data_IF_778246948633
#
_entry.id   IF_778246948633
#
_cell.length_a   1.000
_cell.length_b   1.000
_cell.length_c   1.000
_cell.angle_alpha   90.00
_cell.angle_beta   90.00
_cell.angle_gamma   90.00
#
_symmetry.space_group_name_H-M   'P 1'
#
loop_
_entity.id
_entity.type
_entity.pdbx_description
1 polymer ?
#
# COMPACT_ATOMS: atom_id res chain seq x y z
N UNK A 1 30.97 31.04 -38.84
CA UNK A 1 31.14 29.16 -38.76
C UNK A 1 31.77 29.33 -37.75
N UNK A 2 32.71 29.57 -37.21
CA UNK A 2 34.30 28.86 -36.10
C UNK A 2 33.34 29.46 -34.82
N UNK A 3 33.51 31.01 -34.58
CA UNK A 3 32.70 31.66 -33.72
C UNK A 3 31.73 30.75 -33.11
N UNK A 4 30.81 30.14 -33.70
CA UNK A 4 29.18 29.50 -33.29
C UNK A 4 29.48 28.14 -32.49
N UNK A 5 30.40 27.42 -33.57
CA UNK A 5 30.85 26.08 -33.17
C UNK A 5 31.14 25.74 -31.73
N UNK A 6 32.34 27.42 -31.02
CA UNK A 6 32.52 26.79 -29.20
C UNK A 6 31.35 27.03 -28.49
N UNK A 7 30.52 28.05 -28.52
CA UNK A 7 29.36 27.74 -27.88
C UNK A 7 28.30 26.53 -28.03
N UNK A 8 28.29 25.94 -28.94
CA UNK A 8 27.49 24.73 -29.31
C UNK A 8 28.08 23.18 -28.91
N UNK A 9 29.56 23.58 -28.95
CA UNK A 9 30.13 22.48 -28.00
C UNK A 9 30.27 22.60 -26.32
N UNK A 10 30.37 23.96 -26.10
CA UNK A 10 30.20 24.35 -24.99
C UNK A 10 28.85 23.61 -24.38
N UNK A 11 27.60 24.27 -25.04
CA UNK A 11 26.33 23.56 -24.13
C UNK A 11 26.49 22.14 -24.06
N UNK A 12 26.75 21.14 -25.45
CA UNK A 12 26.55 19.74 -25.03
C UNK A 12 26.94 19.19 -23.85
N UNK A 13 28.55 19.31 -23.76
CA UNK A 13 29.27 19.61 -22.50
C UNK A 13 28.57 19.88 -21.65
N UNK A 14 28.17 20.66 -21.10
CA UNK A 14 27.46 21.25 -19.84
C UNK A 14 26.48 20.04 -19.97
N UNK A 15 25.40 19.84 -20.87
CA UNK A 15 24.30 19.16 -21.09
C UNK A 15 24.67 17.65 -20.72
N UNK A 16 25.56 17.13 -21.07
CA UNK A 16 26.57 15.92 -20.97
C UNK A 16 26.76 15.84 -19.31
N UNK A 17 27.20 17.18 -18.59
CA UNK A 17 27.59 16.90 -17.53
C UNK A 17 26.22 16.98 -16.42
N UNK A 18 25.24 17.96 -16.43
CA UNK A 18 24.02 17.48 -15.66
C UNK A 18 22.98 16.46 -15.98
N UNK A 19 23.79 16.23 -17.20
CA UNK A 19 22.49 14.65 -17.14
C UNK A 19 23.19 13.16 -16.75
N UNK A 20 24.70 13.28 -16.86
CA UNK A 20 25.72 12.71 -15.41
C UNK A 20 25.50 12.79 -14.03
N UNK A 21 25.20 14.08 -13.84
CA UNK A 21 25.10 14.36 -12.41
C UNK A 21 23.75 14.37 -11.92
N UNK A 22 22.60 13.99 -12.59
CA UNK A 22 21.42 13.56 -12.50
C UNK A 22 21.13 11.94 -12.37
N UNK A 23 21.64 11.54 -13.46
CA UNK A 23 21.37 10.03 -13.79
C UNK A 23 22.57 9.43 -12.29
N UNK A 24 23.68 10.33 -11.70
CA UNK A 24 24.48 9.21 -11.09
C UNK A 24 23.94 9.88 -9.63
N UNK A 25 22.82 10.52 -9.06
CA UNK A 25 21.93 10.61 -8.10
C UNK A 25 20.51 9.46 -7.78
N UNK A 26 20.56 8.85 -9.02
CA UNK A 26 19.53 7.72 -9.24
C UNK A 26 20.58 6.13 -9.33
N UNK A 27 21.44 6.74 -9.86
CA UNK A 27 21.96 4.88 -10.00
C UNK A 27 22.30 4.35 -8.91
N UNK A 28 22.30 5.16 -7.57
CA UNK A 28 22.96 5.24 -6.30
C UNK A 28 21.58 4.62 -5.42
N UNK A 29 20.30 4.92 -5.69
CA UNK A 29 19.17 5.12 -4.98
C UNK A 29 18.14 4.35 -6.32
N UNK A 30 18.35 3.02 -6.96
CA UNK A 30 17.57 2.21 -7.67
C UNK A 30 18.40 0.73 -6.71
N UNK A 31 17.48 0.66 -5.59
CA UNK A 31 17.77 -0.91 -5.25
C UNK A 31 16.87 -1.24 -6.15
N UNK A 32 17.54 -2.69 -6.18
CA UNK A 32 16.66 -3.87 -6.81
C UNK A 32 15.87 -4.05 -6.08
N UNK A 33 14.13 -3.20 -6.16
CA UNK A 33 13.18 -3.40 -5.25
C UNK A 33 12.21 -4.18 -5.65
N UNK A 34 12.78 -5.23 -7.00
CA UNK A 34 11.77 -6.43 -7.75
C UNK A 34 11.50 -6.77 -6.94
N UNK A 35 12.06 -7.61 -5.65
CA UNK A 35 11.69 -8.93 -5.37
C UNK A 35 11.43 -9.01 -3.95
N UNK A 36 11.43 -7.77 -3.53
CA UNK A 36 11.54 -7.96 -1.42
C UNK A 36 10.25 -8.35 -1.08
N UNK A 37 10.21 -9.07 -0.76
CA UNK A 37 8.88 -9.98 0.01
C UNK A 37 8.65 -9.08 1.18
N UNK A 38 7.91 -7.60 1.70
CA UNK A 38 8.02 -6.88 2.60
C UNK A 38 6.50 -7.38 3.82
N UNK A 39 6.11 -7.06 4.97
CA UNK A 39 5.60 -7.63 5.92
C UNK A 39 4.62 -6.29 5.85
N UNK A 40 3.35 -6.81 5.73
CA UNK A 40 2.35 -5.63 6.07
C UNK A 40 1.26 -6.40 7.72
N UNK A 41 0.83 -5.00 7.75
CA UNK A 41 -0.73 -5.33 9.12
C UNK A 41 -2.04 -5.48 8.59
N UNK A 42 -2.65 -6.64 8.75
CA UNK A 42 -4.04 -6.58 8.20
C UNK A 42 -4.69 -6.49 9.45
N UNK A 43 -6.13 -6.08 9.60
CA UNK A 43 -7.19 -6.22 10.82
C UNK A 43 -8.03 -7.06 10.14
N UNK A 44 -8.18 -7.80 10.63
CA UNK A 44 -8.85 -9.07 10.20
C UNK A 44 -9.98 -8.98 11.05
N UNK A 45 -11.66 -8.87 10.97
CA UNK A 45 -12.72 -9.04 11.71
C UNK A 45 -13.34 -10.57 12.17
N UNK A 46 -13.03 -11.44 11.24
CA UNK A 46 -13.33 -12.82 11.25
C UNK A 46 -13.01 -13.90 10.54
N UNK A 47 -12.95 -14.75 10.54
CA UNK A 47 -13.15 -16.14 9.55
C UNK A 47 -13.89 -16.88 9.46
N UNK A 48 -14.07 -16.91 8.30
CA UNK A 48 -15.29 -17.87 7.78
C UNK A 48 -15.11 -19.21 7.01
N UNK A 49 -16.31 -20.21 7.11
CA UNK A 49 -15.83 -21.37 5.87
C UNK A 49 -17.08 -21.18 5.10
N UNK A 50 -17.71 -20.12 4.67
CA UNK A 50 -18.44 -20.20 3.60
C UNK A 50 -18.88 -18.45 3.14
N UNK A 51 -18.59 -18.30 1.90
CA UNK A 51 -19.09 -16.54 1.60
C UNK A 51 -20.79 -16.40 1.93
N UNK A 52 -21.45 -17.07 2.38
CA UNK A 52 -22.47 -16.93 2.90
C UNK A 52 -22.79 -16.50 4.23
N UNK A 53 -21.67 -16.98 5.30
CA UNK A 53 -21.22 -16.54 6.74
C UNK A 53 -21.20 -15.38 6.41
N UNK A 54 -19.86 -15.01 5.42
CA UNK A 54 -19.26 -13.33 5.34
C UNK A 54 -20.12 -12.65 5.05
N UNK A 55 -20.96 -12.64 4.29
CA UNK A 55 -22.33 -11.17 4.13
C UNK A 55 -23.76 -11.84 4.81
N UNK A 56 -23.37 -12.79 5.74
CA UNK A 56 -24.62 -12.98 6.99
C UNK A 56 -23.50 -11.81 7.95
N UNK A 57 -22.89 -12.03 8.47
CA UNK A 57 -21.87 -11.29 9.71
C UNK A 57 -20.99 -10.17 9.37
N UNK A 58 -21.19 -9.85 8.12
CA UNK A 58 -20.27 -8.17 7.93
C UNK A 58 -21.32 -7.47 7.17
N UNK A 59 -22.09 -7.42 7.48
CA UNK A 59 -23.47 -6.74 7.70
C UNK A 59 -23.52 -5.46 7.90
N UNK A 60 -22.87 -5.53 8.80
CA UNK A 60 -22.25 -3.56 9.46
C UNK A 60 -20.91 -3.32 9.22
N UNK A 61 -20.57 -3.44 7.88
CA UNK A 61 -19.25 -3.24 7.59
C UNK A 61 -19.36 -2.33 6.73
N UNK A 62 -18.73 -1.02 7.04
CA UNK A 62 -18.91 -0.03 5.59
C UNK A 62 -18.29 -0.71 3.89
N UNK A 63 -17.17 -1.15 4.32
CA UNK A 63 -15.81 -1.78 3.16
C UNK A 63 -15.11 -2.87 3.78
N UNK A 64 -14.92 -3.46 3.37
CA UNK A 64 -14.16 -4.83 3.74
C UNK A 64 -13.07 -5.50 2.24
N UNK A 65 -12.68 -6.79 2.62
CA UNK A 65 -12.01 -7.71 1.37
C UNK A 65 -11.82 -8.97 2.42
N UNK A 66 -12.08 -10.07 1.35
CA UNK A 66 -11.91 -11.32 1.55
C UNK A 66 -11.27 -12.24 0.79
N UNK A 67 -10.16 -12.46 1.40
CA UNK A 67 -9.23 -13.37 0.97
C UNK A 67 -9.39 -14.83 1.49
N UNK A 68 -9.53 -16.06 0.04
CA UNK A 68 -9.48 -17.03 0.37
C UNK A 68 -8.47 -17.58 0.83
N UNK A 69 -8.44 -18.45 2.00
CA UNK A 69 -7.32 -19.07 2.68
C UNK A 69 -7.36 -20.43 3.02
N UNK A 70 -7.04 -21.33 1.59
CA UNK A 70 -7.37 -23.01 2.15
C UNK A 70 -8.99 -22.71 1.73
N UNK A 71 -9.64 -23.25 2.88
CA UNK A 71 -11.38 -23.58 2.74
C UNK A 71 -11.69 -22.18 3.44
N UNK A 72 -10.94 -21.39 3.93
CA UNK A 72 -11.28 -20.36 4.76
C UNK A 72 -11.57 -18.97 4.38
N UNK A 73 -12.52 -18.25 4.54
CA UNK A 73 -12.86 -16.80 3.93
C UNK A 73 -12.51 -15.64 5.13
N UNK A 74 -11.05 -15.05 4.91
CA UNK A 74 -11.06 -13.96 5.78
C UNK A 74 -10.97 -12.73 5.56
N UNK A 75 -11.52 -12.23 6.17
CA UNK A 75 -12.31 -10.85 6.29
C UNK A 75 -11.36 -9.88 6.60
N UNK A 76 -10.52 -8.63 5.52
CA UNK A 76 -10.11 -7.71 6.11
C UNK A 76 -11.02 -6.44 6.05
N UNK A 77 -10.55 -5.61 7.32
CA UNK A 77 -11.19 -4.43 7.28
C UNK A 77 -10.49 -3.18 6.92
N UNK A 78 -9.41 -3.48 7.38
CA UNK A 78 -7.85 -2.58 7.46
C UNK A 78 -6.95 -3.26 7.17
N UNK A 79 -5.47 -2.25 6.40
CA UNK A 79 -4.52 -2.86 6.16
C UNK A 79 -3.38 -1.58 5.80
N UNK A 80 -2.12 -1.84 6.73
CA UNK A 80 -1.66 -0.66 6.80
C UNK A 80 0.09 -1.46 6.79
N UNK A 81 0.95 -1.11 6.40
CA UNK A 81 2.48 -0.88 6.66
C UNK A 81 3.48 -0.46 8.00
N UNK A 82 3.10 0.05 8.24
CA UNK A 82 3.18 0.79 9.55
C UNK A 82 2.83 0.41 11.16
N UNK A 83 3.25 -0.27 11.47
CA UNK A 83 2.94 -0.91 12.90
C UNK A 83 2.45 0.11 14.39
N UNK A 84 2.90 1.59 13.57
CA UNK A 84 2.36 2.28 15.00
C UNK A 84 0.78 3.01 14.45
N UNK A 85 -0.23 2.76 13.11
CA UNK A 85 -0.71 2.85 12.57
C UNK A 85 -1.88 2.12 13.11
N UNK A 86 -1.60 0.78 13.50
CA UNK A 86 -2.64 -0.62 13.70
C UNK A 86 -2.90 -0.42 14.84
N UNK A 87 -2.11 0.19 16.02
CA UNK A 87 -3.55 0.35 17.33
C UNK A 87 -4.10 1.59 16.71
N UNK A 88 -3.96 2.51 15.94
CA UNK A 88 -5.11 3.96 15.79
C UNK A 88 -6.24 3.19 15.09
N UNK A 89 -5.92 2.59 13.92
CA UNK A 89 -7.12 1.84 13.06
C UNK A 89 -7.65 0.64 14.00
N UNK A 90 -7.01 -0.19 14.88
CA UNK A 90 -7.77 -1.35 15.37
C UNK A 90 -8.75 -0.35 16.38
N UNK A 91 -8.55 0.47 17.53
CA UNK A 91 -9.18 1.68 18.03
C UNK A 91 -10.47 1.89 17.25
N UNK A 92 -10.52 2.13 15.96
CA UNK A 92 -11.22 3.11 15.27
C UNK A 92 -12.48 1.78 15.14
N UNK A 93 -12.04 0.81 14.57
CA UNK A 93 -12.80 -0.51 14.27
C UNK A 93 -13.60 -1.34 15.49
N UNK A 94 -12.89 -1.23 17.22
CA UNK A 94 -13.41 -1.57 18.08
C UNK A 94 -14.59 -0.43 18.86
N UNK A 95 -14.37 0.85 18.56
CA UNK A 95 -15.17 1.42 18.43
C UNK A 95 -16.70 1.51 18.18
N UNK A 96 -16.65 0.95 16.54
CA UNK A 96 -17.56 0.92 15.84
C UNK A 96 -18.47 -0.43 16.60
N UNK A 97 -17.84 -1.17 17.42
CA UNK A 97 -18.69 -2.58 17.80
C UNK A 97 -18.04 -3.94 16.98
N UNK A 98 -16.90 -3.53 16.45
CA UNK A 98 -16.42 -4.78 16.01
C UNK A 98 -15.26 -5.95 16.69
N UNK A 99 -14.72 -6.94 16.74
CA UNK A 99 -13.73 -7.36 17.19
C UNK A 99 -12.83 -7.57 15.82
N UNK A 100 -11.87 -7.18 16.69
CA UNK A 100 -10.57 -6.62 15.32
C UNK A 100 -9.30 -7.63 15.83
N UNK A 101 -8.66 -8.52 15.35
CA UNK A 101 -6.90 -9.61 15.07
C UNK A 101 -6.19 -8.63 14.38
N UNK A 102 -4.88 -8.67 14.45
CA UNK A 102 -4.29 -8.12 14.14
C UNK A 102 -3.07 -9.41 13.32
N UNK A 103 -2.60 -9.60 12.18
CA UNK A 103 -1.90 -10.77 11.59
C UNK A 103 -1.05 -9.86 10.32
N UNK A 104 0.09 -10.56 10.44
CA UNK A 104 1.13 -10.20 9.58
C UNK A 104 0.80 -11.04 8.51
N UNK A 105 1.00 -10.29 6.91
CA UNK A 105 0.47 -11.00 5.53
C UNK A 105 2.06 -10.46 5.07
N UNK A 106 3.13 -11.54 4.27
CA UNK A 106 3.74 -10.89 3.14
C UNK A 106 3.59 -10.78 2.17
N UNK A 107 3.62 -9.33 1.64
CA UNK A 107 3.35 -9.31 0.60
C UNK A 107 3.83 -9.07 -0.44
N UNK A 108 4.63 -9.59 -2.07
CA UNK A 108 5.72 -9.14 -3.20
C UNK A 108 5.59 -8.36 -4.03
N UNK A 109 3.88 -7.87 -4.05
CA UNK A 109 3.63 -7.05 -5.37
C UNK A 109 4.39 -5.55 -4.73
N UNK A 110 5.46 -4.98 -5.59
CA UNK A 110 5.84 -3.46 -5.19
C UNK A 110 5.12 -2.59 -5.63
N UNK A 111 4.42 -2.47 -6.56
CA UNK A 111 3.52 -1.62 -6.63
C UNK A 111 2.34 -1.16 -5.43
N UNK A 112 2.01 -2.22 -4.99
CA UNK A 112 0.58 -2.55 -3.77
C UNK A 112 1.77 -1.77 -2.52
N UNK A 113 2.95 -2.67 -2.13
CA UNK A 113 3.74 -1.72 -1.05
C UNK A 113 4.25 -0.02 -1.08
N UNK A 114 4.36 0.14 -2.32
CA UNK A 114 5.04 1.82 -2.52
C UNK A 114 3.49 2.53 -2.30
N UNK A 115 2.44 1.74 -2.78
CA UNK A 115 0.88 2.77 -2.51
C UNK A 115 0.69 2.50 -0.91
N UNK A 116 1.08 1.52 -0.68
CA UNK A 116 0.49 1.03 0.99
C UNK A 116 1.20 2.44 2.45
N UNK A 117 2.41 2.40 1.55
CA UNK A 117 3.69 3.47 2.08
C UNK A 117 3.43 4.90 2.27
N UNK A 118 2.71 4.97 0.82
CA UNK A 118 2.15 6.51 0.58
C UNK A 118 1.01 6.71 2.07
N UNK A 119 0.34 5.86 1.62
CA UNK A 119 -1.39 6.13 1.88
C UNK A 119 -0.78 5.56 3.50
N UNK A 120 -0.02 5.12 4.59
CA UNK A 120 0.77 5.23 5.63
C UNK A 120 0.67 6.39 6.42
N UNK A 121 1.55 7.46 5.52
CA UNK A 121 1.84 8.92 5.99
C UNK A 121 0.26 9.92 5.99
N UNK A 122 -0.87 9.64 5.12
CA UNK A 122 -1.89 10.08 5.22
C UNK A 122 -2.23 9.39 6.55
N UNK A 123 -2.54 8.33 6.75
CA UNK A 123 -3.11 7.70 7.90
C UNK A 123 -2.48 8.45 9.02
N UNK A 124 -1.11 8.29 9.23
CA UNK A 124 -0.34 9.25 10.51
C UNK A 124 -0.81 10.29 10.83
N UNK A 125 -1.19 11.34 9.86
CA UNK A 125 -1.74 12.68 9.96
C UNK A 125 -3.05 12.83 10.15
N UNK A 126 -3.44 11.82 9.75
CA UNK A 126 -5.06 12.44 9.72
C UNK A 126 -5.63 11.97 10.69
N UNK A 127 -6.41 12.42 11.79
CA UNK A 127 -7.28 12.26 13.02
C UNK A 127 -8.85 11.98 13.55
N UNK A 128 -9.47 12.48 11.95
CA UNK A 128 -10.88 11.92 11.55
C UNK A 128 -11.74 10.33 11.76
N UNK A 129 -12.11 10.10 12.17
CA UNK A 129 -12.43 8.68 12.08
C UNK A 129 -13.60 8.22 10.71
N UNK A 130 -14.19 9.60 9.68
CA UNK A 130 -14.35 9.43 8.02
C UNK A 130 -13.12 9.34 7.35
N UNK A 131 -12.11 10.08 7.56
CA UNK A 131 -10.56 10.59 7.24
C UNK A 131 -10.06 8.63 7.11
N UNK A 132 -9.76 8.16 8.47
CA UNK A 132 -9.25 7.09 8.36
C UNK A 132 -10.39 5.69 7.53
N UNK A 133 -11.95 5.83 7.57
CA UNK A 133 -12.45 5.14 6.87
C UNK A 133 -12.07 4.96 5.37
N UNK A 134 -12.50 6.12 4.82
CA UNK A 134 -11.77 6.66 3.26
C UNK A 134 -10.58 6.37 2.52
N UNK A 135 -9.60 6.20 3.75
CA UNK A 135 -8.05 5.97 3.45
C UNK A 135 -8.21 4.22 3.13
N UNK A 136 -8.47 3.59 4.45
CA UNK A 136 -8.76 2.43 3.99
C UNK A 136 -9.54 1.81 2.87
N UNK A 137 -10.75 2.36 2.66
CA UNK A 137 -11.33 2.01 1.55
C UNK A 137 -10.87 2.11 0.05
N UNK A 138 -9.85 3.19 0.06
CA UNK A 138 -8.79 3.03 -0.93
C UNK A 138 -7.98 2.05 -1.44
N UNK A 139 -7.00 1.92 0.05
CA UNK A 139 -6.12 1.04 0.32
C UNK A 139 -6.66 -0.84 0.02
N UNK A 140 -7.81 -1.09 1.03
CA UNK A 140 -8.55 -2.19 0.27
C UNK A 140 -8.47 -2.38 -1.07
N UNK A 141 -9.54 -1.46 -1.72
CA UNK A 141 -10.00 -1.46 -2.93
C UNK A 141 -8.60 -1.76 -4.18
N UNK A 142 -6.91 -1.32 -3.48
CA UNK A 142 -5.83 -1.35 -4.57
C UNK A 142 -5.14 -2.87 -4.01
N UNK A 143 -5.73 -3.28 -2.56
CA UNK A 143 -5.35 -5.19 -2.27
C UNK A 143 -6.01 -5.65 -3.14
N UNK A 144 -7.56 -5.66 -3.39
CA UNK A 144 -8.43 -6.22 -4.01
C UNK A 144 -7.80 -6.35 -5.80
N UNK A 145 -7.66 -5.17 -6.38
CA UNK A 145 -6.73 -4.56 -7.42
C UNK A 145 -5.51 -5.63 -8.02
N UNK A 146 -4.54 -5.02 -7.50
CA UNK A 146 -3.24 -5.53 -7.49
C UNK A 146 -2.77 -6.60 -6.71
N UNK A 147 -3.72 -7.44 -6.04
CA UNK A 147 -3.13 -8.38 -4.76
C UNK A 147 -4.36 -9.37 -5.33
N UNK A 148 -4.92 -9.46 -4.99
CA UNK A 148 -5.76 -10.68 -5.05
C UNK A 148 -6.12 -11.25 -6.55
N UNK A 149 -6.63 -10.04 -7.30
CA UNK A 149 -6.90 -10.40 -8.70
C UNK A 149 -6.18 -11.11 -9.62
N UNK A 150 -4.33 -10.47 -8.94
CA UNK A 150 -3.22 -11.12 -9.80
C UNK A 150 -2.49 -12.29 -9.38
N UNK A 151 -3.14 -12.84 -8.36
CA UNK A 151 -3.14 -14.22 -7.51
C UNK A 151 -3.67 -15.43 -8.76
N UNK A 152 -4.51 -14.78 -9.45
CA UNK A 152 -5.06 -16.13 -10.45
C UNK A 152 -4.60 -16.34 -11.68
#
# INVERSE_FOLDING_TARGET
>A
MKKIIVPIISAIAIGLFIGKVLFSQYEGKVDKVFNEKEKIYVLQQGVYSSLENVTKYTTKLDYYTVEQDDKYYRVYVAITHNKNNVDKLKNYYISKGNNIYVRELTISNPEFLELLKQYDLLLESSSGGDELSQIQKQIISKYDELVLQNEE
#
